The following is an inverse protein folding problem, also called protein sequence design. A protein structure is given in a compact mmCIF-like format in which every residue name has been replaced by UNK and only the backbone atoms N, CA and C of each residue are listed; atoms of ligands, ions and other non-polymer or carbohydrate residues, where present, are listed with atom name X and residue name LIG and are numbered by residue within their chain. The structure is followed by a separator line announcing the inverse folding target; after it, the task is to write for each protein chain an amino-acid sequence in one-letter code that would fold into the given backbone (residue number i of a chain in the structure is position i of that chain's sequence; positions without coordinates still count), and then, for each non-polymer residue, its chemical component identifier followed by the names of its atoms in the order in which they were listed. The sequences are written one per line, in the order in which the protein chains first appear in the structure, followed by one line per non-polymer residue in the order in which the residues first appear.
data_IF_034229434369
#
_entry.id   IF_034229434369
#
_cell.length_a   1.000
_cell.length_b   1.000
_cell.length_c   1.000
_cell.angle_alpha   90.00
_cell.angle_beta   90.00
_cell.angle_gamma   90.00
#
_symmetry.space_group_name_H-M   'P 1'
#
loop_
_entity.id
_entity.type
_entity.pdbx_description
1 polymer ?
#
# COMPACT_ATOMS: atom_id res chain seq x y z
N UNK A 1 -58.83 -8.81 -10.78
CA UNK A 1 -57.69 -8.24 -10.68
C UNK A 1 -56.84 -8.83 -9.90
N UNK A 2 -55.94 -9.23 -10.98
CA UNK A 2 -54.38 -7.97 -10.11
C UNK A 2 -53.27 -8.94 -9.65
N UNK A 3 -53.04 -9.84 -9.58
CA UNK A 3 -52.32 -10.93 -8.92
C UNK A 3 -50.93 -10.05 -9.63
N UNK A 4 -50.12 -9.19 -8.39
CA UNK A 4 -48.53 -8.61 -8.82
C UNK A 4 -48.21 -10.14 -8.53
N UNK A 5 -47.00 -10.07 -9.80
CA UNK A 5 -45.74 -10.84 -9.51
C UNK A 5 -45.14 -10.37 -8.07
N UNK A 6 -44.87 -10.90 -7.55
CA UNK A 6 -43.25 -11.10 -6.44
C UNK A 6 -42.13 -10.55 -7.32
N UNK A 7 -41.85 -9.30 -7.48
CA UNK A 7 -40.58 -9.06 -8.14
C UNK A 7 -39.34 -9.29 -7.24
N UNK A 8 -38.93 -10.84 -7.71
CA UNK A 8 -37.34 -11.52 -7.19
C UNK A 8 -36.48 -9.92 -6.88
N UNK A 9 -36.71 -9.51 -5.49
CA UNK A 9 -36.01 -8.90 -4.64
C UNK A 9 -34.78 -9.56 -3.82
N UNK A 10 -33.62 -10.05 -4.69
CA UNK A 10 -32.52 -9.97 -4.42
C UNK A 10 -31.54 -8.52 -4.76
N UNK A 11 -31.04 -8.17 -3.50
CA UNK A 11 -30.36 -6.87 -3.42
C UNK A 11 -29.39 -6.82 -4.88
N UNK A 12 -29.67 -6.00 -5.53
CA UNK A 12 -28.73 -5.96 -6.60
C UNK A 12 -27.40 -5.62 -6.29
N UNK A 13 -25.95 -6.36 -6.26
CA UNK A 13 -24.83 -6.40 -5.64
C UNK A 13 -24.13 -4.63 -6.46
N UNK A 14 -23.56 -4.16 -5.39
CA UNK A 14 -23.23 -2.58 -5.37
C UNK A 14 -21.81 -3.32 -7.13
N UNK A 15 -21.19 -2.02 -7.27
CA UNK A 15 -19.96 -2.31 -8.37
C UNK A 15 -19.29 -2.26 -7.99
N UNK A 16 -18.73 -2.53 -6.47
CA UNK A 16 -17.57 -2.60 -5.49
C UNK A 16 -18.07 -4.52 -5.70
N UNK A 17 -18.93 -4.78 -4.87
CA UNK A 17 -18.90 -5.56 -5.15
C UNK A 17 -18.92 -7.13 -6.16
N UNK A 18 -18.98 -6.29 -7.16
CA UNK A 18 -18.96 -6.51 -9.15
C UNK A 18 -17.50 -7.30 -9.21
N UNK A 19 -16.77 -5.80 -8.91
CA UNK A 19 -15.22 -5.53 -9.15
C UNK A 19 -14.67 -6.45 -8.17
N UNK A 20 -14.93 -6.90 -7.00
CA UNK A 20 -14.30 -8.03 -6.25
C UNK A 20 -14.82 -9.41 -6.65
N UNK A 21 -16.16 -9.52 -6.97
CA UNK A 21 -15.93 -10.95 -7.50
C UNK A 21 -15.55 -11.12 -8.84
N UNK A 22 -15.16 -10.27 -8.97
CA UNK A 22 -14.88 -10.50 -10.82
C UNK A 22 -13.64 -11.09 -10.75
N UNK A 23 -12.43 -10.41 -9.69
CA UNK A 23 -11.10 -10.97 -9.46
C UNK A 23 -11.12 -12.09 -9.05
N UNK A 24 -12.22 -12.69 -8.33
CA UNK A 24 -12.24 -14.39 -8.18
C UNK A 24 -12.71 -14.90 -8.82
N UNK A 25 -13.68 -14.98 -9.51
CA UNK A 25 -13.75 -15.09 -10.87
C UNK A 25 -12.82 -15.63 -12.19
N UNK A 26 -11.95 -14.65 -12.17
CA UNK A 26 -10.70 -14.71 -12.96
C UNK A 26 -9.92 -15.39 -13.02
N UNK A 27 -9.76 -15.12 -11.80
CA UNK A 27 -8.70 -16.56 -10.33
C UNK A 27 -8.71 -17.88 -10.73
N UNK A 28 -10.32 -18.46 -10.41
CA UNK A 28 -10.45 -19.75 -10.87
C UNK A 28 -10.87 -20.47 -12.02
N UNK A 29 -10.58 -19.03 -13.49
CA UNK A 29 -10.75 -19.79 -14.87
C UNK A 29 -9.55 -19.43 -15.02
N UNK A 30 -9.03 -20.87 -15.44
CA UNK A 30 -7.49 -21.34 -16.23
C UNK A 30 -7.77 -20.57 -17.70
N UNK A 31 -6.61 -20.53 -17.87
CA UNK A 31 -5.97 -20.12 -19.62
C UNK A 31 -6.06 -21.00 -20.35
N UNK A 32 -6.30 -21.40 -21.46
CA UNK A 32 -6.24 -22.67 -22.32
C UNK A 32 -5.25 -23.17 -22.41
N UNK A 33 -3.92 -22.70 -22.27
CA UNK A 33 -2.62 -23.03 -22.29
C UNK A 33 -1.92 -22.21 -21.07
N UNK A 34 -1.15 -23.05 -20.00
CA UNK A 34 -0.27 -21.61 -19.52
C UNK A 34 0.76 -20.82 -20.01
N UNK A 35 0.79 -19.42 -19.60
CA UNK A 35 1.44 -18.90 -20.25
C UNK A 35 2.72 -18.79 -18.65
N UNK A 36 3.98 -17.80 -19.44
CA UNK A 36 5.25 -17.55 -18.95
C UNK A 36 4.69 -16.62 -17.57
N UNK A 37 3.84 -15.92 -17.81
CA UNK A 37 3.09 -14.88 -16.64
C UNK A 37 2.19 -15.48 -15.99
N UNK A 38 1.59 -17.03 -15.74
CA UNK A 38 0.84 -17.62 -15.24
C UNK A 38 -0.48 -18.33 -15.91
N UNK A 39 -0.99 -18.65 -15.57
CA UNK A 39 -1.74 -19.71 -15.62
C UNK A 39 -3.32 -19.63 -15.56
N UNK A 40 -4.23 -18.48 -15.04
CA UNK A 40 -5.18 -17.86 -14.49
C UNK A 40 -5.43 -16.75 -15.30
N UNK A 41 -6.98 -16.85 -15.64
CA UNK A 41 -7.21 -15.14 -16.37
C UNK A 41 -7.10 -14.15 -15.63
N UNK A 42 -6.78 -14.19 -14.19
CA UNK A 42 -6.12 -13.29 -13.07
C UNK A 42 -5.40 -12.91 -13.54
N UNK A 43 -4.30 -13.70 -14.04
CA UNK A 43 -2.74 -13.71 -14.48
C UNK A 43 -2.33 -12.77 -15.83
N UNK A 44 -3.63 -13.41 -16.89
CA UNK A 44 -3.87 -12.44 -17.92
C UNK A 44 -4.01 -11.30 -17.29
N UNK A 45 -5.00 -10.84 -16.71
CA UNK A 45 -5.66 -9.63 -16.63
C UNK A 45 -4.32 -8.56 -15.36
N UNK A 46 -3.27 -9.47 -14.92
CA UNK A 46 -2.13 -8.58 -14.73
C UNK A 46 -0.91 -8.25 -15.50
N UNK A 47 -0.89 -9.38 -16.38
CA UNK A 47 -0.45 -9.52 -17.72
C UNK A 47 -0.40 -7.96 -18.68
N UNK A 48 -1.73 -8.03 -18.74
CA UNK A 48 -2.02 -6.63 -19.85
C UNK A 48 -1.84 -5.53 -19.00
N UNK A 49 -2.55 -5.44 -17.49
CA UNK A 49 -1.62 -4.38 -16.91
C UNK A 49 -0.90 -4.23 -16.83
N UNK A 50 0.63 -4.88 -16.68
CA UNK A 50 1.62 -4.95 -16.44
C UNK A 50 2.35 -4.69 -17.81
N UNK A 51 1.25 -4.47 -19.00
CA UNK A 51 1.79 -4.18 -20.32
C UNK A 51 2.96 -5.95 -20.80
N UNK A 52 2.88 -6.97 -20.03
CA UNK A 52 3.56 -8.00 -20.52
C UNK A 52 2.96 -8.57 -21.94
N UNK A 53 1.51 -8.13 -21.65
CA UNK A 53 0.87 -8.99 -23.22
C UNK A 53 0.34 -7.44 -23.61
N UNK A 54 -0.08 -7.62 -25.10
CA UNK A 54 -0.92 -6.54 -25.58
C UNK A 54 -2.34 -6.90 -25.07
N UNK A 55 -2.71 -5.71 -25.33
CA UNK A 55 -4.22 -5.61 -24.82
C UNK A 55 -5.59 -6.72 -25.47
N UNK A 56 -5.90 -7.73 -24.48
CA UNK A 56 -6.97 -8.12 -25.21
C UNK A 56 -8.84 -7.93 -25.41
N UNK A 57 -8.77 -7.28 -26.61
CA UNK A 57 -10.35 -6.56 -26.74
C UNK A 57 -11.61 -7.20 -26.20
N UNK A 58 -11.98 -8.38 -26.87
CA UNK A 58 -12.66 -9.49 -26.50
C UNK A 58 -12.53 -9.73 -24.70
N UNK A 59 -11.57 -9.69 -24.09
CA UNK A 59 -11.05 -9.96 -22.79
C UNK A 59 -12.00 -8.72 -21.97
N UNK A 60 -11.87 -7.45 -22.85
CA UNK A 60 -12.15 -6.40 -21.82
C UNK A 60 -13.84 -6.50 -21.93
N UNK A 61 -14.21 -6.63 -23.52
CA UNK A 61 -15.77 -6.89 -23.89
C UNK A 61 -16.08 -7.58 -22.49
N UNK A 62 -15.51 -9.01 -22.65
CA UNK A 62 -16.51 -10.00 -22.10
C UNK A 62 -16.68 -9.59 -20.68
N UNK A 63 -15.64 -8.60 -19.77
CA UNK A 63 -15.58 -8.55 -18.25
C UNK A 63 -16.36 -7.43 -18.57
N UNK A 64 -17.22 -6.66 -19.42
CA UNK A 64 -17.37 -5.36 -19.55
C UNK A 64 -16.63 -4.11 -18.54
N UNK A 65 -15.41 -4.39 -19.04
CA UNK A 65 -14.61 -2.98 -18.71
C UNK A 65 -15.21 -1.72 -18.62
N UNK A 66 -15.74 -1.20 -19.75
CA UNK A 66 -16.27 0.02 -19.83
C UNK A 66 -17.33 -0.19 -18.40
N UNK A 67 -18.57 -0.61 -19.07
CA UNK A 67 -19.37 0.11 -17.73
C UNK A 67 -19.13 -0.26 -16.26
N UNK A 68 -18.10 -1.09 -16.39
CA UNK A 68 -17.86 -1.92 -14.71
C UNK A 68 -16.72 -0.65 -13.60
N UNK A 69 -16.16 -0.05 -15.51
CA UNK A 69 -15.13 0.99 -14.92
C UNK A 69 -15.83 2.65 -14.93
N UNK A 70 -16.90 2.62 -15.46
CA UNK A 70 -17.47 4.07 -15.14
C UNK A 70 -18.78 3.84 -13.88
N UNK A 71 -18.79 2.97 -13.44
CA UNK A 71 -19.57 2.12 -12.22
C UNK A 71 -18.73 2.54 -11.02
N UNK A 72 -17.70 2.18 -11.15
CA UNK A 72 -16.72 2.47 -10.34
C UNK A 72 -15.98 3.99 -10.08
N UNK A 73 -16.44 4.63 -11.41
CA UNK A 73 -15.72 6.29 -10.89
C UNK A 73 -15.95 7.07 -10.22
N UNK A 74 -17.35 6.91 -8.89
CA UNK A 74 -17.34 7.65 -8.06
C UNK A 74 -17.09 7.55 -6.81
N UNK A 75 -15.81 5.97 -7.11
CA UNK A 75 -15.06 6.15 -5.96
C UNK A 75 -13.47 7.05 -5.87
N UNK A 76 -13.59 7.65 -7.13
CA UNK A 76 -12.45 8.29 -7.25
C UNK A 76 -12.58 9.70 -6.60
N UNK A 77 -13.59 10.08 -6.13
CA UNK A 77 -14.04 10.91 -5.08
C UNK A 77 -14.30 10.70 -3.87
N UNK A 78 -14.50 9.46 -3.11
CA UNK A 78 -14.89 9.07 -1.89
C UNK A 78 -13.61 8.99 -1.72
N UNK A 79 -13.56 9.23 0.22
CA UNK A 79 -12.43 9.07 1.27
C UNK A 79 -11.61 7.44 0.81
N UNK A 80 -10.38 7.45 0.92
CA UNK A 80 -9.63 5.87 1.43
C UNK A 80 -10.84 5.07 2.77
N UNK A 81 -11.05 4.55 2.23
CA UNK A 81 -11.55 3.76 3.54
C UNK A 81 -10.63 2.88 4.73
N UNK A 82 -11.12 3.10 5.95
CA UNK A 82 -10.19 2.95 6.91
C UNK A 82 -10.47 2.01 7.62
N UNK A 83 -9.98 1.50 8.56
CA UNK A 83 -9.95 0.69 9.24
C UNK A 83 -11.38 -0.46 9.75
N UNK A 84 -12.20 0.65 10.22
CA UNK A 84 -13.75 0.56 10.05
C UNK A 84 -14.41 0.06 9.09
N UNK A 85 -13.95 0.34 7.74
CA UNK A 85 -14.38 0.01 6.53
C UNK A 85 -14.55 -1.25 5.96
N UNK A 86 -13.52 -1.52 6.73
CA UNK A 86 -13.31 -3.34 6.71
C UNK A 86 -11.98 -3.85 5.14
N UNK A 87 -11.17 -4.48 5.42
CA UNK A 87 -10.21 -4.51 4.47
C UNK A 87 -10.41 -4.90 2.96
N UNK A 88 -11.56 -5.43 2.64
CA UNK A 88 -12.15 -5.76 1.79
C UNK A 88 -12.75 -4.44 0.64
N UNK A 89 -12.83 -3.34 1.52
CA UNK A 89 -12.85 -1.67 1.02
C UNK A 89 -11.55 -0.98 0.41
N UNK A 90 -10.38 -1.36 1.13
CA UNK A 90 -9.22 -1.19 0.67
C UNK A 90 -8.62 -1.69 -0.54
N UNK A 91 -9.01 -3.23 -0.57
CA UNK A 91 -8.64 -3.89 -1.46
C UNK A 91 -9.88 -3.53 -3.10
N UNK A 92 -10.81 -2.98 -2.76
CA UNK A 92 -11.49 -2.37 -3.94
C UNK A 92 -11.06 -1.51 -4.09
N UNK A 93 -10.27 -0.21 -3.66
CA UNK A 93 -9.51 0.45 -4.25
C UNK A 93 -8.33 0.24 -5.22
N UNK A 94 -7.49 -0.61 -4.75
CA UNK A 94 -6.86 -1.35 -5.58
C UNK A 94 -7.04 -1.90 -6.76
N UNK A 95 -8.12 -2.52 -6.83
CA UNK A 95 -8.76 -3.51 -8.10
C UNK A 95 -9.10 -2.17 -8.59
N UNK A 96 -10.09 -1.11 -8.39
CA UNK A 96 -10.01 -0.01 -9.21
C UNK A 96 -9.47 0.91 -9.96
N UNK A 97 -8.18 1.15 -9.54
CA UNK A 97 -6.82 1.51 -9.84
C UNK A 97 -6.77 0.78 -10.67
N UNK A 98 -6.72 -0.80 -10.96
CA UNK A 98 -6.14 -1.47 -12.05
C UNK A 98 -6.92 -1.24 -13.07
N UNK A 99 -8.48 -1.78 -13.10
CA UNK A 99 -9.24 -2.12 -13.92
C UNK A 99 -9.19 -0.36 -14.50
N UNK A 100 -9.04 0.62 -13.63
CA UNK A 100 -8.99 2.18 -14.77
C UNK A 100 -7.65 2.20 -15.43
N UNK A 101 -6.62 1.27 -15.19
CA UNK A 101 -5.05 1.40 -15.84
C UNK A 101 -5.43 0.71 -16.89
N UNK A 102 -6.24 -0.68 -17.27
CA UNK A 102 -6.64 -1.66 -18.03
C UNK A 102 -7.53 -1.02 -19.13
N UNK A 103 -8.32 -0.11 -18.32
CA UNK A 103 -9.12 0.61 -19.73
C UNK A 103 -8.30 1.98 -20.33
N UNK A 104 -7.53 2.70 -19.57
CA UNK A 104 -6.87 2.97 -19.98
C UNK A 104 -5.56 2.78 -21.49
N UNK A 105 -4.86 1.54 -20.95
CA UNK A 105 -4.36 1.09 -22.13
C UNK A 105 -5.34 0.48 -23.39
N UNK A 106 -6.35 0.00 -22.62
CA UNK A 106 -7.30 -0.10 -24.14
C UNK A 106 -7.34 1.23 -25.14
N UNK A 107 -7.53 1.53 -24.57
CA UNK A 107 -7.92 3.25 -25.64
C UNK A 107 -6.84 4.03 -25.85
N UNK A 108 -5.89 3.58 -25.53
CA UNK A 108 -4.54 3.95 -25.86
C UNK A 108 -4.30 2.97 -26.73
N UNK A 109 -4.75 1.73 -26.80
CA UNK A 109 -4.47 0.45 -28.13
C UNK A 109 -5.50 0.93 -29.18
N UNK A 110 -6.56 1.42 -29.00
CA UNK A 110 -7.32 2.47 -29.93
C UNK A 110 -6.92 3.51 -30.75
N UNK A 111 -6.04 3.95 -30.05
CA UNK A 111 -5.48 5.07 -30.81
C UNK A 111 -6.04 6.81 -30.26
N UNK A 112 -7.25 6.84 -28.68
CA UNK A 112 -7.86 7.56 -28.28
C UNK A 112 -6.84 7.68 -26.97
N UNK A 113 -5.44 8.48 -27.29
CA UNK A 113 -4.40 8.49 -26.46
C UNK A 113 -4.63 9.75 -24.98
N UNK A 114 -5.46 10.92 -25.70
CA UNK A 114 -5.98 11.60 -24.91
C UNK A 114 -7.02 11.44 -23.48
N UNK A 115 -7.45 10.16 -23.69
CA UNK A 115 -8.77 9.77 -23.37
C UNK A 115 -8.07 8.88 -22.05
N UNK A 116 -7.14 7.86 -22.94
CA UNK A 116 -6.37 6.46 -22.28
C UNK A 116 -5.71 7.32 -21.27
N UNK A 117 -5.03 8.18 -21.39
CA UNK A 117 -3.84 9.32 -20.54
C UNK A 117 -4.60 9.89 -19.27
N UNK A 118 -6.10 10.16 -19.82
CA UNK A 118 -6.93 10.70 -18.49
C UNK A 118 -7.36 9.21 -17.72
N UNK A 119 -7.91 8.29 -17.77
CA UNK A 119 -7.73 7.11 -17.20
C UNK A 119 -6.35 6.22 -16.62
N UNK A 120 -5.25 6.75 -17.02
CA UNK A 120 -3.90 6.18 -16.65
C UNK A 120 -4.01 7.04 -15.10
N UNK A 121 -4.22 8.13 -15.57
CA UNK A 121 -3.62 9.41 -14.24
C UNK A 121 -5.22 8.97 -13.00
N UNK A 122 -5.67 7.94 -13.04
CA UNK A 122 -6.63 7.93 -12.34
C UNK A 122 -6.37 7.71 -11.24
N UNK A 123 -5.80 6.23 -10.45
CA UNK A 123 -4.78 5.50 -10.02
C UNK A 123 -4.20 7.27 -9.07
N UNK A 124 -3.39 7.73 -9.95
CA UNK A 124 -2.61 8.50 -8.93
C UNK A 124 -4.06 9.47 -8.21
N UNK A 125 -4.65 9.78 -9.38
CA UNK A 125 -6.06 11.02 -7.85
C UNK A 125 -6.41 10.13 -6.83
N UNK A 126 -6.76 8.83 -7.03
CA UNK A 126 -6.87 8.45 -6.29
C UNK A 126 -6.57 8.27 -4.60
N UNK A 127 -4.93 8.07 -5.16
CA UNK A 127 -3.83 8.20 -4.19
C UNK A 127 -3.85 9.58 -3.16
N UNK A 128 -4.58 10.51 -3.59
CA UNK A 128 -4.69 11.71 -3.10
C UNK A 128 -6.30 11.86 -2.65
N UNK A 129 -6.93 11.47 -2.67
CA UNK A 129 -8.59 11.75 -2.08
C UNK A 129 -8.09 11.61 -0.58
N UNK A 130 -9.54 12.38 -0.01
CA UNK A 130 -9.81 12.22 1.81
C UNK A 130 -9.02 11.26 2.25
N UNK A 131 -8.56 11.66 3.49
CA UNK A 131 -7.97 10.36 4.30
C UNK A 131 -6.85 9.57 4.08
N UNK A 132 -6.30 10.33 3.19
CA UNK A 132 -5.79 9.10 2.48
C UNK A 132 -4.21 9.12 3.25
N UNK A 133 -4.00 9.94 4.54
CA UNK A 133 -2.71 9.88 5.73
C UNK A 133 -3.45 10.08 6.89
N UNK A 134 -4.91 9.17 7.25
CA UNK A 134 -5.52 9.24 8.63
C UNK A 134 -5.38 7.71 9.24
N UNK A 135 -4.21 7.02 8.45
CA UNK A 135 -3.96 5.48 9.45
C UNK A 135 -2.19 5.39 8.63
N UNK A 136 -1.69 4.40 8.77
CA UNK A 136 -0.25 4.20 8.35
C UNK A 136 -0.88 2.86 7.10
N UNK A 137 -1.88 2.57 7.19
CA UNK A 137 -2.81 1.43 6.29
C UNK A 137 -3.33 1.97 5.01
N UNK A 138 -4.05 3.19 5.23
CA UNK A 138 -4.33 4.43 4.63
C UNK A 138 -3.51 4.69 3.55
N UNK A 139 -2.24 5.39 3.95
CA UNK A 139 -1.10 6.17 3.50
C UNK A 139 -0.52 4.79 2.80
N UNK A 140 -0.04 3.54 2.63
CA UNK A 140 0.22 2.41 2.15
C UNK A 140 -0.42 1.95 1.27
N UNK A 141 -1.75 2.09 1.11
CA UNK A 141 -2.80 2.00 -0.14
C UNK A 141 -2.69 3.58 -1.00
N UNK A 142 -2.63 4.38 -0.26
CA UNK A 142 -1.98 5.48 -1.10
C UNK A 142 -0.83 6.07 -1.78
N UNK A 143 -0.03 4.94 -1.56
CA UNK A 143 1.50 4.75 -1.82
C UNK A 143 0.95 4.09 -3.42
N UNK A 144 0.56 2.39 -3.09
CA UNK A 144 0.28 1.59 -3.79
C UNK A 144 -0.12 2.40 -4.85
N UNK A 145 -1.58 2.63 -4.80
CA UNK A 145 -2.36 3.15 -6.28
C UNK A 145 -1.88 4.39 -6.78
N UNK A 146 -0.49 4.73 -6.11
CA UNK A 146 -0.07 6.16 -6.77
C UNK A 146 1.53 5.42 -7.71
N UNK A 147 1.60 4.08 -7.07
CA UNK A 147 2.91 3.65 -7.85
C UNK A 147 2.17 2.30 -9.04
N UNK A 148 1.08 2.14 -8.95
CA UNK A 148 0.17 1.65 -10.14
C UNK A 148 0.24 2.74 -11.27
N UNK A 149 -0.28 3.54 -11.17
CA UNK A 149 -0.48 5.04 -11.89
C UNK A 149 0.78 5.35 -12.44
N UNK A 150 2.03 5.30 -11.69
CA UNK A 150 2.93 5.65 -12.22
C UNK A 150 3.65 4.27 -13.69
N UNK A 151 3.52 3.51 -13.14
CA UNK A 151 4.24 2.26 -13.25
C UNK A 151 3.78 2.22 -14.91
N UNK A 152 2.51 2.14 -14.92
CA UNK A 152 1.35 2.14 -15.87
C UNK A 152 1.35 3.09 -17.03
N UNK A 153 1.57 4.47 -16.80
CA UNK A 153 2.57 5.37 -17.23
C UNK A 153 3.43 5.46 -18.14
N UNK A 154 4.08 4.65 -17.38
CA UNK A 154 5.86 4.75 -17.63
C UNK A 154 5.88 4.45 -18.74
N UNK A 155 5.44 2.80 -19.46
CA UNK A 155 5.56 2.44 -20.77
C UNK A 155 5.18 2.87 -22.00
N UNK A 156 4.54 4.09 -21.91
CA UNK A 156 4.70 4.90 -22.79
C UNK A 156 5.59 6.51 -23.11
N UNK A 157 6.78 6.39 -22.32
CA UNK A 157 7.70 7.68 -22.47
C UNK A 157 8.12 7.28 -23.42
N UNK A 158 8.42 6.20 -24.38
CA UNK A 158 8.82 5.74 -25.83
C UNK A 158 7.86 5.91 -27.01
N UNK A 159 6.72 5.60 -26.54
CA UNK A 159 5.79 5.23 -27.58
C UNK A 159 4.96 6.81 -28.05
N UNK A 160 4.54 7.65 -26.67
CA UNK A 160 3.39 8.41 -27.19
C UNK A 160 4.13 9.73 -27.67
N UNK A 161 3.58 10.53 -29.10
CA UNK A 161 4.00 11.74 -29.27
C UNK A 161 4.59 12.80 -27.85
N UNK A 162 5.56 13.32 -28.29
CA UNK A 162 5.95 14.61 -27.62
C UNK A 162 4.79 15.15 -26.61
N UNK A 163 3.54 15.57 -27.30
CA UNK A 163 2.47 16.75 -27.04
C UNK A 163 1.57 15.65 -26.02
N UNK A 164 1.20 14.68 -26.34
CA UNK A 164 1.04 13.78 -25.39
C UNK A 164 1.71 13.63 -23.70
N UNK A 165 2.95 13.02 -23.81
CA UNK A 165 3.81 12.99 -23.02
C UNK A 165 3.64 14.19 -22.09
N UNK A 166 3.99 15.50 -22.87
CA UNK A 166 4.11 16.76 -21.84
C UNK A 166 2.35 17.47 -21.31
N UNK A 167 1.55 16.87 -22.09
CA UNK A 167 0.28 17.38 -21.40
C UNK A 167 0.07 15.44 -20.03
N UNK A 168 0.63 14.95 -20.53
CA UNK A 168 0.50 14.06 -18.86
C UNK A 168 1.10 14.48 -18.34
N UNK A 169 2.68 14.76 -18.19
CA UNK A 169 3.77 15.89 -17.54
C UNK A 169 2.56 16.97 -16.50
N UNK A 170 2.19 17.77 -17.21
CA UNK A 170 1.35 18.81 -16.85
C UNK A 170 0.11 18.47 -16.07
N UNK A 171 -1.02 17.57 -15.99
CA UNK A 171 -1.65 17.03 -15.66
C UNK A 171 -1.06 16.14 -14.29
N UNK A 172 -0.02 15.35 -14.40
CA UNK A 172 0.94 14.25 -13.04
C UNK A 172 1.06 16.03 -12.08
N UNK A 173 2.39 17.02 -12.50
CA UNK A 173 2.34 18.24 -11.90
C UNK A 173 1.21 18.59 -11.37
N UNK A 174 -0.62 18.57 -11.53
CA UNK A 174 -1.28 19.51 -11.04
C UNK A 174 -1.51 18.46 -10.25
N UNK A 175 -1.40 17.48 -9.52
CA UNK A 175 -1.59 16.89 -8.86
C UNK A 175 -1.48 17.60 -7.19
N UNK A 176 -2.40 17.11 -6.29
CA UNK A 176 -1.97 17.56 -4.45
C UNK A 176 -0.78 16.84 -4.36
N UNK A 177 0.05 16.80 -3.11
CA UNK A 177 1.14 16.13 -2.42
C UNK A 177 0.06 15.26 -2.07
N UNK A 178 0.42 13.83 -1.89
CA UNK A 178 0.42 12.76 -1.30
C UNK A 178 -0.01 12.75 0.36
N UNK A 179 -0.69 12.03 1.31
CA UNK A 179 -0.44 11.88 2.91
C UNK A 179 0.51 12.06 3.27
N UNK A 180 0.84 12.66 4.68
CA UNK A 180 2.04 12.46 5.20
C UNK A 180 2.22 11.86 6.31
N UNK A 181 3.23 10.90 5.80
CA UNK A 181 3.64 10.19 6.92
C UNK A 181 3.28 10.51 8.48
N UNK A 182 4.02 11.59 9.10
CA UNK A 182 4.02 12.68 10.18
C UNK A 182 2.26 11.94 10.83
N UNK A 183 1.37 12.57 9.87
CA UNK A 183 -0.05 12.81 10.11
C UNK A 183 -0.61 11.27 9.76
N UNK A 184 0.00 10.46 9.31
CA UNK A 184 -0.59 8.97 9.11
C UNK A 184 0.05 8.38 10.85
N UNK A 185 1.01 8.31 11.09
CA UNK A 185 1.23 7.89 12.95
C UNK A 185 0.68 8.30 13.59
N UNK A 186 0.56 9.75 13.70
CA UNK A 186 -0.31 10.61 14.55
C UNK A 186 -1.86 9.69 15.05
N UNK A 187 -2.50 9.44 13.88
CA UNK A 187 -3.77 9.41 14.04
C UNK A 187 -3.65 8.10 13.70
N UNK A 188 -3.17 7.03 12.89
CA UNK A 188 -3.63 4.98 13.29
C UNK A 188 -4.15 4.63 14.44
N UNK A 189 -3.65 5.52 15.58
CA UNK A 189 -4.18 4.84 16.88
C UNK A 189 -5.53 4.74 16.99
N UNK A 190 -5.98 6.48 16.22
CA UNK A 190 -7.43 6.39 16.22
C UNK A 190 -8.72 5.87 15.08
N UNK A 191 -7.69 5.11 13.95
CA UNK A 191 -8.35 4.48 13.21
C UNK A 191 -9.06 3.24 13.75
N UNK A 192 -8.81 2.84 14.66
CA UNK A 192 -9.18 1.50 15.45
C UNK A 192 -10.85 1.99 16.09
N UNK A 193 -11.51 1.07 15.85
CA UNK A 193 -12.64 1.39 17.29
C UNK A 193 -12.26 1.86 18.50
N UNK A 194 -13.12 2.90 19.25
CA UNK A 194 -12.76 3.09 20.10
C UNK A 194 -12.67 1.96 20.87
N UNK A 195 -13.03 1.09 21.41
CA UNK A 195 -13.07 -0.20 22.31
C UNK A 195 -11.68 -1.26 22.45
N UNK A 196 -11.16 -0.96 20.94
CA UNK A 196 -9.77 -1.33 20.39
C UNK A 196 -8.53 -0.49 20.65
N UNK A 197 -9.15 0.78 20.37
CA UNK A 197 -7.58 2.08 20.86
C UNK A 197 -6.48 1.67 21.69
N UNK A 198 -5.03 1.70 21.94
CA UNK A 198 -4.59 1.82 22.68
C UNK A 198 -4.55 2.70 24.16
N UNK A 199 -5.26 3.57 24.02
CA UNK A 199 -5.52 4.55 25.03
C UNK A 199 -6.66 3.72 25.51
N UNK A 200 -7.48 3.12 25.39
CA UNK A 200 -8.71 2.70 25.91
C UNK A 200 -8.53 1.51 26.49
N UNK A 201 -7.20 0.80 25.59
CA UNK A 201 -7.04 -0.74 26.15
C UNK A 201 -6.07 -0.32 27.35
N UNK A 202 -5.12 0.71 27.58
CA UNK A 202 -4.62 0.79 28.73
C UNK A 202 -5.12 1.60 30.48
N UNK A 203 -6.39 2.10 29.97
CA UNK A 203 -7.29 2.45 30.68
C UNK A 203 -8.15 1.20 31.25
N UNK A 204 -8.44 0.44 30.53
CA UNK A 204 -9.48 -0.58 30.84
C UNK A 204 -8.77 -2.05 31.65
N UNK A 205 -7.45 -1.94 31.30
CA UNK A 205 -6.33 -3.26 31.84
C UNK A 205 -6.36 -2.64 33.32
N UNK A 206 -6.28 -1.71 33.78
CA UNK A 206 -6.08 -1.50 35.01
C UNK A 206 -7.18 -2.16 35.87
N UNK A 207 -8.40 -2.63 35.53
CA UNK A 207 -9.35 -3.11 35.89
C UNK A 207 -9.52 -4.37 36.16
N UNK A 208 -8.66 -4.95 35.17
CA UNK A 208 -8.77 -6.78 34.93
C UNK A 208 -7.59 -7.51 35.29
N UNK A 209 -8.22 -8.81 35.48
CA UNK A 209 -7.14 -9.33 36.15
C UNK A 209 -6.10 -9.73 34.65
N UNK A 210 -4.40 -10.30 35.06
CA UNK A 210 -3.70 -10.85 34.15
C UNK A 210 -4.05 -12.16 33.45
N UNK A 211 -4.69 -13.11 33.61
CA UNK A 211 -5.54 -13.79 32.53
C UNK A 211 -6.52 -13.26 31.82
N UNK A 212 -7.37 -12.26 32.16
CA UNK A 212 -8.71 -11.77 31.28
C UNK A 212 -7.86 -10.46 30.90
N UNK A 213 -7.08 -9.85 30.42
CA UNK A 213 -6.07 -8.72 30.16
C UNK A 213 -5.07 -9.90 28.84
N UNK A 214 -5.16 -11.22 28.77
CA UNK A 214 -4.18 -11.73 28.08
C UNK A 214 -5.38 -12.59 26.72
N UNK A 215 -6.57 -13.24 27.55
CA UNK A 215 -7.87 -13.37 27.20
C UNK A 215 -8.11 -11.82 25.85
N UNK A 216 -8.56 -10.88 26.42
CA UNK A 216 -8.59 -9.55 25.91
C UNK A 216 -7.93 -9.59 24.27
N UNK A 217 -6.53 -9.30 24.20
CA UNK A 217 -5.90 -9.23 23.40
C UNK A 217 -5.48 -10.20 22.65
N UNK A 218 -5.48 -11.99 22.92
CA UNK A 218 -5.85 -13.01 22.05
C UNK A 218 -7.34 -13.10 21.17
N UNK A 219 -8.28 -12.26 22.05
CA UNK A 219 -9.26 -12.26 20.93
C UNK A 219 -9.40 -11.21 19.74
N UNK A 220 -8.70 -10.02 20.25
CA UNK A 220 -8.38 -8.85 19.31
C UNK A 220 -7.41 -9.10 18.43
N UNK A 221 -6.15 -9.90 18.88
CA UNK A 221 -5.44 -10.23 18.05
C UNK A 221 -5.59 -11.65 16.68
N UNK A 222 -6.46 -12.40 17.31
CA UNK A 222 -6.55 -13.69 16.95
C UNK A 222 -6.94 -13.26 14.98
N UNK A 223 -7.83 -12.61 14.93
CA UNK A 223 -8.10 -12.49 13.34
C UNK A 223 -7.01 -11.93 12.33
N UNK A 224 -5.67 -11.31 13.06
CA UNK A 224 -4.46 -11.26 12.11
C UNK A 224 -3.57 -12.29 12.01
N UNK A 225 -3.88 -13.29 12.85
CA UNK A 225 -3.14 -14.93 12.69
C UNK A 225 -3.75 -15.70 12.74
N UNK A 226 -4.70 -16.51 11.33
CA UNK A 226 -5.19 -17.02 11.07
C UNK A 226 -4.49 -18.54 11.06
N UNK A 227 -5.28 -19.59 11.98
CA UNK A 227 -4.60 -20.63 11.92
C UNK A 227 -3.61 -21.17 12.92
N UNK A 228 -3.42 -22.80 13.32
CA UNK A 228 -2.46 -23.24 14.44
C UNK A 228 -0.93 -23.35 14.05
N UNK A 229 -0.54 -22.91 12.96
CA UNK A 229 1.08 -22.61 12.84
C UNK A 229 1.43 -21.03 12.78
N UNK A 230 0.09 -19.99 13.25
CA UNK A 230 0.74 -18.77 13.57
C UNK A 230 0.35 -19.07 15.15
N UNK A 231 -0.01 -20.15 16.30
CA UNK A 231 0.22 -19.76 17.54
C UNK A 231 0.54 -19.20 17.88
N UNK A 232 2.01 -19.31 17.50
CA UNK A 232 3.38 -18.85 18.58
C UNK A 232 3.27 -17.60 18.33
N UNK A 233 3.75 -16.93 16.92
CA UNK A 233 3.51 -15.41 16.72
C UNK A 233 2.23 -14.82 17.24
N UNK A 234 1.36 -14.90 17.22
CA UNK A 234 0.24 -14.92 18.02
C UNK A 234 0.71 -14.48 19.82
N UNK A 235 1.20 -15.75 20.14
CA UNK A 235 1.70 -15.60 21.91
C UNK A 235 2.67 -14.54 22.04
N UNK A 236 3.58 -14.34 21.53
CA UNK A 236 4.70 -13.60 21.23
C UNK A 236 4.22 -12.06 21.08
N UNK A 237 3.47 -11.65 20.47
CA UNK A 237 2.96 -10.30 19.77
C UNK A 237 2.10 -9.52 20.91
N UNK A 238 1.36 -11.26 21.55
CA UNK A 238 0.05 -11.23 22.57
C UNK A 238 1.42 -10.23 24.46
N UNK A 239 2.46 -11.09 24.06
CA UNK A 239 3.02 -10.80 25.78
C UNK A 239 3.82 -9.31 24.90
N UNK A 240 3.86 -9.14 24.07
CA UNK A 240 4.26 -7.41 23.33
C UNK A 240 3.51 -6.72 23.82
N UNK A 241 2.16 -6.52 23.31
CA UNK A 241 1.27 -5.94 23.76
C UNK A 241 0.83 -5.80 25.16
N UNK A 242 0.64 -6.84 25.98
CA UNK A 242 0.59 -6.97 27.46
C UNK A 242 1.63 -5.69 27.97
N UNK A 243 2.95 -6.25 27.94
CA UNK A 243 4.00 -5.62 28.38
C UNK A 243 3.94 -4.03 28.14
N UNK A 244 3.58 -3.56 26.85
CA UNK A 244 2.97 -2.20 26.76
C UNK A 244 2.23 -1.37 26.99
N UNK A 245 0.93 -2.08 27.18
CA UNK A 245 -0.39 -1.67 27.70
C UNK A 245 -0.45 -1.29 29.07
N UNK A 246 0.37 -2.48 30.06
CA UNK A 246 0.57 -2.42 31.22
C UNK A 246 1.40 -1.01 32.18
N UNK A 247 2.26 -0.84 31.11
CA UNK A 247 3.10 0.20 31.75
C UNK A 247 3.29 1.63 31.26
N UNK A 248 2.15 2.15 30.59
CA UNK A 248 1.97 3.12 29.57
C UNK A 248 0.40 4.04 30.35
N UNK A 249 0.93 5.26 30.81
CA UNK A 249 -0.53 5.74 30.83
C UNK A 249 -1.02 6.77 29.34
N UNK A 250 -2.31 6.78 29.23
CA UNK A 250 -2.60 7.26 27.53
C UNK A 250 -1.95 8.72 27.35
N UNK A 251 -1.30 9.52 28.48
CA UNK A 251 -0.90 10.61 28.07
C UNK A 251 0.90 9.98 27.40
N UNK A 252 1.59 9.43 28.59
CA UNK A 252 2.68 8.31 27.93
C UNK A 252 2.90 7.94 26.62
N UNK A 253 1.74 7.03 26.55
CA UNK A 253 1.71 6.83 25.18
C UNK A 253 1.60 7.36 24.39
N UNK A 254 0.71 8.88 24.15
CA UNK A 254 0.52 10.13 22.76
C UNK A 254 2.15 10.85 22.85
N UNK A 255 2.93 10.68 23.94
CA UNK A 255 3.99 11.32 24.19
C UNK A 255 5.19 10.76 23.36
N UNK A 256 5.27 9.28 23.79
CA UNK A 256 5.82 8.19 22.60
C UNK A 256 5.58 8.28 21.53
N UNK A 257 3.94 8.24 21.03
CA UNK A 257 3.83 8.38 19.49
C UNK A 257 4.65 9.48 18.86
N UNK A 258 4.09 10.85 19.33
CA UNK A 258 4.30 11.67 19.06
C UNK A 258 6.07 11.77 19.17
N UNK A 259 6.83 11.63 20.27
CA UNK A 259 8.38 11.72 19.97
C UNK A 259 8.62 10.64 18.44
N UNK A 260 8.18 9.45 18.38
CA UNK A 260 8.75 8.70 17.12
C UNK A 260 8.40 8.84 15.96
N UNK A 261 7.07 9.45 15.87
CA UNK A 261 6.90 10.38 14.73
C UNK A 261 7.71 11.61 14.32
N UNK A 262 8.19 11.87 14.90
CA UNK A 262 8.59 13.34 14.73
C UNK A 262 10.62 13.42 14.54
N UNK A 263 10.60 12.10 15.17
CA UNK A 263 11.77 11.46 14.19
C UNK A 263 12.06 11.53 12.61
N UNK A 264 10.81 11.22 12.04
CA UNK A 264 10.64 11.31 10.62
C UNK A 264 10.79 12.13 9.90
N UNK A 265 9.80 13.16 10.60
CA UNK A 265 9.89 14.69 9.94
C UNK A 265 10.65 16.01 9.59
N UNK A 266 11.11 16.59 8.91
CA UNK A 266 10.45 15.72 7.26
C UNK A 266 11.33 14.48 6.76
N UNK A 267 10.69 13.60 6.26
CA UNK A 267 11.16 12.66 5.93
C UNK A 267 12.47 12.60 5.02
N UNK A 268 13.37 12.24 5.52
CA UNK A 268 14.84 12.16 4.44
C UNK A 268 15.64 10.63 4.57
N UNK A 269 15.99 10.29 3.69
CA UNK A 269 16.97 9.14 3.86
C UNK A 269 18.05 8.90 4.92
N UNK A 270 18.62 9.95 4.98
CA UNK A 270 19.01 10.51 6.64
C UNK A 270 18.86 9.90 7.96
N UNK A 271 17.22 10.22 7.91
CA UNK A 271 16.20 10.30 9.09
C UNK A 271 16.32 8.27 9.19
N UNK A 272 15.45 7.79 7.95
CA UNK A 272 15.19 6.51 7.83
C UNK A 272 16.34 5.69 8.19
N UNK A 273 17.56 5.95 7.87
CA UNK A 273 18.78 5.30 8.17
C UNK A 273 18.96 5.67 10.24
N UNK A 274 18.74 6.53 10.78
CA UNK A 274 18.90 6.56 12.21
C UNK A 274 17.82 6.26 12.59
N UNK A 275 16.54 6.19 12.31
CA UNK A 275 15.32 5.33 12.73
C UNK A 275 15.55 4.07 12.45
N UNK A 276 15.97 3.53 11.72
CA UNK A 276 16.12 2.03 11.17
C UNK A 276 17.51 1.45 12.34
N UNK A 277 18.88 2.23 12.74
CA UNK A 277 19.25 1.95 13.76
C UNK A 277 18.87 1.97 15.57
N UNK A 278 17.91 2.50 15.73
CA UNK A 278 17.31 2.74 17.07
C UNK A 278 16.20 1.59 16.58
N UNK A 279 15.64 0.95 15.81
CA UNK A 279 14.77 0.19 16.13
C UNK A 279 15.64 -1.36 15.68
N UNK A 280 16.48 -1.17 14.81
CA UNK A 280 17.32 -2.54 15.24
C UNK A 280 18.30 -2.98 16.74
N UNK A 281 18.44 -1.85 17.37
CA UNK A 281 18.88 -1.84 18.62
C UNK A 281 17.60 -2.15 19.38
N UNK A 282 16.56 -1.58 19.64
CA UNK A 282 15.03 -1.97 19.92
C UNK A 282 15.23 -3.28 20.14
N UNK A 283 15.16 -3.79 19.07
CA UNK A 283 14.95 -5.63 18.72
C UNK A 283 15.87 -6.22 19.28
N UNK A 284 17.05 -5.70 19.37
CA UNK A 284 18.05 -6.47 19.99
C UNK A 284 17.68 -6.97 20.97
N UNK A 285 17.60 -5.38 22.20
CA UNK A 285 17.00 -5.09 23.47
C UNK A 285 16.34 -6.37 23.69
N UNK A 286 15.24 -6.17 23.12
CA UNK A 286 13.75 -7.24 23.55
C UNK A 286 14.70 -8.56 23.18
N UNK A 287 14.64 -8.99 21.99
CA UNK A 287 15.10 -10.38 22.06
C UNK A 287 16.49 -10.97 23.05
N UNK A 288 16.97 -10.10 23.90
CA UNK A 288 18.16 -10.43 24.94
C UNK A 288 17.21 -10.83 26.21
N UNK A 289 16.64 -9.98 26.23
CA UNK A 289 15.58 -9.77 27.28
C UNK A 289 14.76 -10.99 27.34
N UNK A 290 13.77 -11.74 26.24
CA UNK A 290 13.12 -12.50 25.98
C UNK A 290 13.98 -13.80 26.36
N UNK A 291 15.56 -13.62 26.60
CA UNK A 291 16.33 -15.10 26.26
C UNK A 291 16.50 -15.30 27.81
N UNK A 292 16.56 -14.21 28.66
CA UNK A 292 17.20 -13.96 30.10
C UNK A 292 16.42 -15.20 30.92
N UNK A 293 17.03 -15.74 31.80
CA UNK A 293 16.17 -16.74 32.70
C UNK A 293 15.48 -15.83 33.65
N UNK A 294 13.99 -16.59 33.55
CA UNK A 294 13.20 -15.89 34.49
C UNK A 294 13.68 -15.88 35.91
N UNK A 295 14.04 -14.67 36.06
CA UNK A 295 14.30 -14.36 38.13
C UNK A 295 13.23 -14.42 38.28
N UNK A 296 12.40 -14.85 39.65
CA UNK A 296 11.00 -14.54 40.02
C UNK A 296 11.25 -13.86 40.81
N UNK A 297 12.83 -13.00 41.24
CA UNK A 297 13.16 -12.37 42.40
C UNK A 297 13.40 -10.77 41.83
N UNK A 298 13.51 -10.75 40.43
CA UNK A 298 13.53 -8.95 40.07
C UNK A 298 12.73 -8.71 39.42
N UNK A 299 11.75 -7.95 40.28
CA UNK A 299 10.39 -7.32 39.89
C UNK A 299 10.95 -6.63 38.68
N UNK A 300 10.86 -6.45 37.41
CA UNK A 300 10.85 -5.83 36.37
C UNK A 300 10.88 -4.38 36.36
N UNK A 301 11.60 -3.53 36.92
CA UNK A 301 10.31 -2.43 37.11
C UNK A 301 10.62 -1.72 35.87
N UNK A 302 9.44 -1.83 35.22
CA UNK A 302 9.27 -1.32 33.84
C UNK A 302 9.04 0.16 33.31
N UNK A 303 9.95 0.75 33.18
CA UNK A 303 10.12 2.23 33.39
C UNK A 303 9.64 2.51 31.87
N UNK A 304 8.79 4.04 31.41
CA UNK A 304 8.46 4.62 30.32
C UNK A 304 10.04 4.05 29.21
N UNK A 305 10.97 4.15 29.40
CA UNK A 305 12.06 3.73 28.45
C UNK A 305 12.07 2.17 27.61
N UNK A 306 11.51 1.12 28.89
CA UNK A 306 11.06 -0.12 28.31
C UNK A 306 10.17 -0.08 27.47
N UNK A 307 8.72 0.51 27.62
CA UNK A 307 8.03 0.63 27.05
C UNK A 307 8.02 1.33 25.09
N UNK A 308 8.74 2.14 25.65
CA UNK A 308 9.81 2.76 24.07
C UNK A 308 10.27 1.71 23.13
N UNK A 309 11.29 1.01 23.87
CA UNK A 309 11.62 0.03 23.53
C UNK A 309 10.83 -1.22 22.56
N UNK A 310 10.25 -1.44 23.37
CA UNK A 310 8.98 -2.70 22.91
C UNK A 310 8.25 -1.67 21.86
N UNK A 311 7.67 -0.85 21.86
CA UNK A 311 7.04 0.06 21.04
C UNK A 311 7.45 -0.36 19.44
N UNK A 312 8.90 0.54 20.07
CA UNK A 312 9.91 0.38 18.80
C UNK A 312 10.05 -1.39 18.16
N UNK A 313 10.07 -2.29 18.82
CA UNK A 313 10.71 -3.18 17.98
C UNK A 313 8.91 -4.19 17.25
N UNK A 314 7.84 -3.93 17.98
CA UNK A 314 7.04 -4.22 17.85
C UNK A 314 6.41 -3.17 16.44
N UNK A 315 5.97 -1.69 16.54
CA UNK A 315 5.50 -1.12 15.57
C UNK A 315 6.27 -0.50 14.57
N UNK A 316 7.53 -0.25 14.93
CA UNK A 316 8.47 0.18 14.08
C UNK A 316 8.97 0.02 12.72
N UNK A 317 9.25 -1.34 13.15
CA UNK A 317 9.80 -1.94 11.15
C UNK A 317 8.21 -1.81 10.20
N UNK A 318 7.12 -1.61 10.58
CA UNK A 318 6.02 -0.89 9.41
C UNK A 318 5.88 0.43 9.10
N UNK A 319 6.38 0.92 9.55
CA UNK A 319 6.56 2.49 9.51
C UNK A 319 7.63 2.71 8.44
N UNK A 320 8.79 1.97 8.80
CA UNK A 320 10.26 1.82 7.97
C UNK A 320 9.97 1.74 7.21
N UNK A 321 8.85 0.82 6.51
CA UNK A 321 8.48 0.43 5.24
C UNK A 321 7.91 1.45 4.51
N UNK A 322 6.81 2.07 5.44
CA UNK A 322 6.17 2.76 4.56
C UNK A 322 6.90 4.16 4.33
N UNK A 323 7.55 4.23 5.36
CA UNK A 323 8.70 5.56 4.89
C UNK A 323 9.50 5.39 3.70
N UNK A 324 10.34 4.52 3.46
CA UNK A 324 10.77 3.88 2.08
C UNK A 324 9.87 4.17 1.13
N UNK A 325 8.66 3.41 1.09
CA UNK A 325 7.92 3.48 -0.05
C UNK A 325 7.04 4.71 -0.27
N UNK A 326 7.59 5.78 0.53
CA UNK A 326 7.06 7.03 0.47
C UNK A 326 8.03 8.17 -0.57
N UNK A 327 9.40 7.73 -0.04
CA UNK A 327 9.90 8.27 -0.61
C UNK A 327 10.27 7.76 -1.83
N UNK A 328 10.35 6.49 -2.43
CA UNK A 328 10.38 5.03 -3.44
C UNK A 328 9.11 6.38 -4.23
N UNK A 329 8.06 6.57 -3.89
CA UNK A 329 7.03 6.87 -4.95
C UNK A 329 7.48 8.01 -5.51
N UNK A 330 7.71 8.87 -4.51
CA UNK A 330 8.08 10.14 -5.01
C UNK A 330 9.51 10.52 -5.64
N UNK A 331 10.30 9.65 -5.22
CA UNK A 331 11.07 9.42 -6.86
C UNK A 331 10.83 8.72 -7.84
N UNK A 332 10.28 8.04 -7.96
CA UNK A 332 9.47 7.60 -9.26
C UNK A 332 8.42 8.10 -9.84
N UNK A 333 7.57 8.70 -9.15
CA UNK A 333 7.59 10.59 -9.91
C UNK A 333 8.09 11.66 -10.79
N UNK A 334 9.49 11.67 -9.81
CA UNK A 334 10.31 12.63 -10.47
C UNK A 334 11.00 11.74 -11.40
N UNK A 335 11.71 11.02 -11.72
CA UNK A 335 11.98 10.31 -12.39
C UNK A 335 10.75 9.89 -13.66
N UNK A 336 9.66 9.67 -13.67
CA UNK A 336 8.54 9.49 -14.63
C UNK A 336 8.42 11.04 -14.92
N UNK A 337 8.36 11.89 -14.78
CA UNK A 337 8.77 13.91 -15.67
C UNK A 337 9.59 13.41 -16.24
N UNK A 338 11.05 13.36 -15.51
CA UNK A 338 12.15 13.27 -16.46
C UNK A 338 12.47 12.49 -18.12
N UNK A 339 11.88 11.31 -17.67
CA UNK A 339 11.66 10.48 -18.52
C UNK A 339 10.29 10.48 -19.74
N UNK A 340 9.63 11.38 -19.09
CA UNK A 340 8.04 11.70 -20.19
C UNK A 340 8.65 12.62 -20.77
N UNK A 341 9.71 13.70 -20.48
CA UNK A 341 9.74 15.02 -20.78
C UNK A 341 10.92 13.98 -21.99
N UNK A 342 11.69 13.62 -21.98
CA UNK A 342 12.96 13.06 -22.55
C UNK A 342 13.04 12.56 -23.93
N UNK A 343 11.59 11.69 -23.02
CA UNK A 343 11.32 10.45 -24.45
C UNK A 343 12.42 9.68 -24.83
N UNK A 344 12.57 8.90 -25.63
CA UNK A 344 13.84 8.58 -26.53
C UNK A 344 15.36 9.21 -25.96
N UNK A 345 15.07 9.91 -25.65
CA UNK A 345 16.63 10.52 -24.96
C UNK A 345 16.91 10.70 -23.86
N UNK A 346 15.98 9.48 -22.95
CA UNK A 346 16.01 9.57 -21.81
C UNK A 346 17.49 8.55 -21.45
N UNK A 347 18.37 8.71 -20.80
CA UNK A 347 19.50 7.85 -20.75
C UNK A 347 19.85 8.17 -19.24
N UNK A 348 21.26 7.00 -19.41
CA UNK A 348 21.85 6.65 -18.00
C UNK A 348 22.69 7.60 -17.57
N UNK A 349 22.72 8.78 -18.07
CA UNK A 349 23.43 10.19 -17.72
C UNK A 349 22.32 11.20 -16.45
N UNK A 350 20.99 10.74 -17.30
CA UNK A 350 19.74 10.90 -16.32
C UNK A 350 19.60 10.35 -14.85
N UNK A 351 20.25 9.40 -14.75
CA UNK A 351 20.44 8.40 -13.33
C UNK A 351 21.41 8.75 -12.67
N UNK A 352 22.67 9.77 -13.27
CA UNK A 352 23.97 9.82 -11.99
C UNK A 352 23.24 10.29 -10.88
N UNK A 353 24.09 9.86 -10.31
CA UNK A 353 24.00 9.88 -8.17
C UNK A 353 22.34 10.10 -7.94
N UNK A 354 21.79 9.51 -8.74
CA UNK A 354 20.43 8.62 -8.53
C UNK A 354 20.07 7.28 -7.54
N UNK A 355 20.03 7.54 -6.57
CA UNK A 355 19.87 6.80 -5.07
C UNK A 355 18.27 6.43 -4.69
N UNK A 356 17.98 4.90 -4.65
CA UNK A 356 16.37 4.67 -3.95
C UNK A 356 16.71 5.06 -2.49
N UNK A 357 15.47 5.19 -1.79
CA UNK A 357 15.72 5.88 0.12
C UNK A 357 16.61 4.77 0.70
N UNK A 358 17.00 3.22 0.28
CA UNK A 358 18.06 2.63 1.14
C UNK A 358 19.39 2.99 0.47
N UNK A 359 19.28 4.20 -0.84
CA UNK A 359 20.61 4.91 -0.77
C UNK A 359 21.21 3.78 -2.18
N UNK A 360 20.37 3.05 -2.79
CA UNK A 360 21.10 2.04 -3.80
C UNK A 360 21.07 3.18 -4.93
N UNK A 361 22.41 2.49 -5.87
CA UNK A 361 22.26 3.55 -7.29
C UNK A 361 21.51 2.62 -8.04
N UNK A 362 20.48 3.49 -8.80
CA UNK A 362 19.43 3.10 -10.31
C UNK A 362 20.19 3.37 -11.00
N UNK A 363 19.98 2.51 -12.26
CA UNK A 363 20.69 2.34 -13.29
C UNK A 363 19.83 2.29 -14.58
N UNK A 364 20.01 2.22 -15.73
CA UNK A 364 19.14 1.98 -16.95
C UNK A 364 19.40 0.51 -17.22
N UNK A 365 18.51 -0.56 -17.56
CA UNK A 365 18.88 -1.52 -17.83
C UNK A 365 17.79 -2.12 -18.70
N UNK A 366 17.42 -3.40 -18.87
CA UNK A 366 16.56 -4.09 -19.23
C UNK A 366 16.01 -5.46 -18.49
N UNK A 367 14.46 -5.45 -18.39
CA UNK A 367 13.43 -6.31 -17.39
C UNK A 367 12.38 -6.52 -18.44
N UNK A 368 12.29 -7.91 -18.87
CA UNK A 368 11.27 -8.65 -19.43
C UNK A 368 11.60 -8.26 -20.88
N UNK A 369 12.54 -8.11 -21.29
CA UNK A 369 12.86 -7.31 -22.69
C UNK A 369 12.26 -5.71 -22.50
N UNK A 370 12.30 -5.29 -21.89
CA UNK A 370 11.69 -3.88 -21.61
C UNK A 370 12.63 -3.05 -21.51
N UNK A 371 12.76 -1.80 -21.74
CA UNK A 371 13.97 -0.49 -20.98
C UNK A 371 13.17 0.01 -19.76
N UNK A 372 14.12 -0.26 -18.68
CA UNK A 372 13.70 -0.28 -17.23
C UNK A 372 14.63 0.47 -16.18
N UNK A 373 14.34 1.29 -15.45
CA UNK A 373 15.18 1.81 -14.62
C UNK A 373 15.39 0.37 -13.39
N UNK A 374 16.47 0.51 -13.01
CA UNK A 374 16.36 -0.82 -12.23
C UNK A 374 17.63 -0.50 -10.81
N UNK A 375 17.28 -0.87 -9.52
CA UNK A 375 18.17 -1.07 -8.82
C UNK A 375 19.20 -1.84 -8.58
N UNK A 376 20.10 -1.36 -7.70
CA UNK A 376 21.40 -2.27 -8.06
C UNK A 376 21.38 -4.09 -8.41
N UNK A 377 20.40 -4.42 -7.25
CA UNK A 377 20.57 -5.82 -7.46
C UNK A 377 19.12 -6.46 -8.55
N UNK A 378 19.05 -5.61 -9.41
CA UNK A 378 18.29 -5.74 -10.61
C UNK A 378 16.77 -5.85 -10.72
N UNK A 379 16.23 -5.51 -9.49
CA UNK A 379 14.75 -5.39 -9.62
C UNK A 379 14.10 -3.75 -10.19
N UNK A 380 13.00 -4.00 -10.85
CA UNK A 380 12.59 -2.96 -11.91
C UNK A 380 12.13 -1.92 -10.70
N UNK A 381 12.24 -0.73 -10.71
CA UNK A 381 12.42 0.65 -9.99
C UNK A 381 10.97 1.10 -10.98
N UNK A 382 10.93 1.44 -12.27
CA UNK A 382 10.39 1.69 -13.31
C UNK A 382 10.66 1.50 -14.67
N UNK A 383 9.12 0.74 -15.42
CA UNK A 383 9.60 0.52 -16.59
C UNK A 383 9.29 0.99 -17.67
N UNK A 384 10.02 1.88 -18.54
CA UNK A 384 9.71 3.04 -18.88
C UNK A 384 9.53 2.74 -20.81
N UNK A 385 9.67 1.20 -21.33
CA UNK A 385 9.87 1.25 -22.61
C UNK A 385 10.17 0.17 -23.30
N UNK A 386 10.08 0.10 -24.70
CA UNK A 386 10.71 -1.25 -24.94
C UNK A 386 11.94 -1.27 -25.13
N UNK A 387 12.70 -2.41 -25.18
CA UNK A 387 14.09 -2.49 -25.51
C UNK A 387 13.98 -2.97 -27.14
N UNK A 388 15.02 -1.77 -27.99
CA UNK A 388 14.94 -1.19 -28.90
C UNK A 388 15.89 -2.63 -29.46
#
# INVERSE_FOLDING_TARGET
MAGAFAADTAPKQTIAEQATALMETLEARKLPQPKSFGDSELDLFYAMMDGLTPIDVAFCERIKLVELTDGLLPLADQPIPGLDDGLNQTKTSMIASRLFVLRGHLLCGQGKIAEGRAWLLKPRLMARRSGSDHSLLQLLTAIAMDGIGQQSAARYTESWAESERLAYVKSAESLLPLGALHTAMLLDGDAMPEKNRMRTLIVEFKSLTSAQQRDRLEKLLAPAFPGPELRKELDDFVNLHLDIITNLTPETYDALVKGISSELDPLTPEKIKAFTLRNDEAIKQVRAEANRPTDPTYPAAISPQKAATLYRALTTPGIESIARGTLDVELRAKLLIVAMRKGEAFDAMDLANVTTADGKALRLGADEGRKAILTADGQPFLTIGRVK
#
